data_IF_099877929116
#
_entry.id   IF_099877929116
#
_cell.length_a   1.000
_cell.length_b   1.000
_cell.length_c   1.000
_cell.angle_alpha   90.00
_cell.angle_beta   90.00
_cell.angle_gamma   90.00
#
_symmetry.space_group_name_H-M   'P 1'
#
loop_
_entity.id
_entity.type
_entity.pdbx_description
1 polymer ?
#
# COMPACT_ATOMS: atom_id res chain seq x y z
N UNK A 1 24.64 10.48 37.34
CA UNK A 1 24.94 9.02 36.84
C UNK A 1 23.61 8.74 37.37
N UNK A 2 22.02 8.50 36.76
CA UNK A 2 21.18 7.63 37.49
C UNK A 2 21.16 6.72 36.57
N UNK A 3 21.69 5.08 36.81
CA UNK A 3 21.61 3.86 36.60
C UNK A 3 20.23 3.54 36.20
N UNK A 4 19.52 3.54 35.25
CA UNK A 4 18.38 2.99 35.18
C UNK A 4 18.33 1.32 35.02
N UNK A 5 18.10 0.99 36.21
CA UNK A 5 18.25 -0.61 35.80
C UNK A 5 17.12 -1.27 35.09
N UNK A 6 16.98 -1.86 33.98
CA UNK A 6 16.70 -2.51 33.62
C UNK A 6 16.00 -3.57 34.37
N UNK A 7 14.86 -3.75 34.75
CA UNK A 7 14.51 -5.28 35.35
C UNK A 7 14.32 -6.30 33.94
N UNK A 8 15.12 -7.07 34.25
CA UNK A 8 15.42 -8.05 33.39
C UNK A 8 14.06 -9.17 33.76
N UNK A 9 13.33 -8.77 32.35
CA UNK A 9 11.87 -9.89 32.55
C UNK A 9 12.30 -10.76 32.37
N UNK A 10 11.88 -11.98 32.83
CA UNK A 10 12.30 -13.32 33.24
C UNK A 10 11.58 -13.86 32.61
N UNK A 11 11.46 -14.37 31.10
CA UNK A 11 10.81 -15.14 30.49
C UNK A 11 10.88 -16.36 30.51
N UNK A 12 9.95 -17.32 30.68
CA UNK A 12 9.91 -18.59 30.92
C UNK A 12 10.56 -19.54 30.30
N UNK A 13 10.83 -20.53 29.95
CA UNK A 13 11.44 -21.56 29.18
C UNK A 13 10.08 -22.59 29.03
N UNK A 14 8.93 -21.89 28.61
CA UNK A 14 7.46 -22.94 28.31
C UNK A 14 7.90 -23.40 26.68
N UNK A 15 6.75 -24.17 26.43
CA UNK A 15 6.46 -24.49 25.38
C UNK A 15 6.17 -23.30 24.50
N UNK A 16 5.61 -22.61 25.01
CA UNK A 16 4.99 -21.06 23.72
C UNK A 16 6.76 -20.68 23.43
N UNK A 17 7.71 -20.19 24.46
CA UNK A 17 8.46 -19.39 24.57
C UNK A 17 9.57 -20.80 23.41
N UNK A 18 9.38 -22.25 23.88
CA UNK A 18 10.56 -23.03 22.91
C UNK A 18 9.92 -22.79 21.67
N UNK A 19 8.56 -22.62 21.04
CA UNK A 19 7.99 -22.76 19.61
C UNK A 19 8.63 -21.73 19.18
N UNK A 20 8.05 -20.25 19.59
CA UNK A 20 9.01 -19.02 19.46
C UNK A 20 9.94 -19.00 18.97
N UNK A 21 10.95 -19.27 19.99
CA UNK A 21 12.84 -19.19 20.17
C UNK A 21 13.13 -20.28 18.73
N UNK A 22 12.59 -21.51 18.60
CA UNK A 22 13.06 -22.37 17.27
C UNK A 22 12.52 -21.91 15.93
N UNK A 23 11.72 -21.13 15.92
CA UNK A 23 10.83 -20.57 14.65
C UNK A 23 11.88 -19.31 14.35
N UNK A 24 12.01 -18.51 15.01
CA UNK A 24 12.75 -16.98 15.10
C UNK A 24 14.43 -17.61 14.94
N UNK A 25 15.05 -18.73 15.44
CA UNK A 25 16.40 -18.75 14.97
C UNK A 25 16.60 -19.57 13.91
N UNK A 26 15.38 -20.17 13.07
CA UNK A 26 15.81 -19.81 11.95
C UNK A 26 15.65 -18.98 10.74
N UNK A 27 15.02 -17.80 11.14
CA UNK A 27 15.69 -16.68 10.40
C UNK A 27 16.38 -15.99 11.15
N UNK A 28 17.43 -16.00 12.17
CA UNK A 28 18.51 -15.90 12.43
C UNK A 28 18.50 -14.54 13.21
N UNK A 29 17.41 -14.76 14.15
CA UNK A 29 16.87 -13.39 15.31
C UNK A 29 16.73 -14.19 16.15
N UNK A 30 17.61 -13.68 17.42
CA UNK A 30 17.59 -14.16 18.94
C UNK A 30 16.37 -13.32 19.74
N UNK A 31 15.65 -14.07 20.70
CA UNK A 31 15.15 -13.08 21.74
C UNK A 31 15.73 -12.54 22.70
N UNK A 32 15.96 -11.75 22.71
CA UNK A 32 16.71 -11.02 23.67
C UNK A 32 17.90 -10.77 23.36
N UNK A 33 18.69 -10.98 22.12
CA UNK A 33 19.54 -10.82 21.32
C UNK A 33 20.48 -9.60 21.30
N UNK A 34 21.27 -9.04 20.75
CA UNK A 34 21.65 -7.57 20.74
C UNK A 34 21.77 -7.07 19.10
N UNK A 35 21.54 -8.13 18.29
CA UNK A 35 21.12 -7.60 16.81
C UNK A 35 20.31 -6.47 16.49
N UNK A 36 20.28 -5.54 15.75
CA UNK A 36 19.43 -4.81 15.42
C UNK A 36 17.94 -5.24 14.90
N UNK A 37 17.64 -6.38 14.56
CA UNK A 37 16.78 -7.24 14.27
C UNK A 37 16.47 -8.55 15.30
N UNK A 38 16.89 -8.27 16.36
CA UNK A 38 16.31 -9.05 17.66
C UNK A 38 15.55 -8.23 18.35
N UNK A 39 14.26 -9.64 18.68
CA UNK A 39 13.78 -8.28 19.51
C UNK A 39 13.63 -8.81 21.49
N UNK A 40 13.63 -7.39 21.60
CA UNK A 40 13.64 -7.22 23.38
C UNK A 40 12.00 -7.47 24.04
N UNK A 41 12.09 -8.26 24.86
CA UNK A 41 10.84 -9.37 24.87
C UNK A 41 10.51 -8.44 26.58
N UNK A 42 9.29 -7.50 26.66
CA UNK A 42 8.92 -7.11 28.17
C UNK A 42 7.59 -7.85 28.47
N UNK A 43 6.75 -9.01 28.03
CA UNK A 43 6.04 -9.66 28.88
C UNK A 43 6.56 -10.91 28.04
N UNK A 44 6.15 -11.86 28.85
CA UNK A 44 6.20 -13.20 28.56
C UNK A 44 4.97 -13.25 27.87
N UNK A 45 3.63 -12.84 28.06
CA UNK A 45 2.40 -13.33 27.59
C UNK A 45 2.64 -13.20 25.76
N UNK A 46 3.93 -12.61 25.32
CA UNK A 46 3.81 -12.22 23.67
C UNK A 46 3.54 -13.80 23.07
N UNK A 47 4.68 -14.46 23.56
CA UNK A 47 4.62 -15.80 22.40
C UNK A 47 3.65 -16.85 22.66
N UNK A 48 2.50 -17.09 23.79
CA UNK A 48 1.18 -17.58 23.44
C UNK A 48 0.35 -16.90 22.97
N UNK A 49 0.46 -15.22 22.60
CA UNK A 49 -0.39 -14.32 21.85
C UNK A 49 -0.22 -14.51 20.50
N UNK A 50 1.31 -14.42 19.81
CA UNK A 50 1.32 -14.80 18.63
C UNK A 50 1.38 -16.03 17.74
N UNK A 51 1.67 -17.10 18.97
CA UNK A 51 0.94 -18.32 18.32
C UNK A 51 -0.50 -18.62 18.11
N UNK A 52 -1.11 -17.97 18.99
CA UNK A 52 -2.95 -18.16 19.05
C UNK A 52 -3.73 -17.04 17.68
N UNK A 53 -3.13 -15.96 17.88
CA UNK A 53 -3.64 -14.93 16.77
C UNK A 53 -2.79 -14.25 15.64
N UNK A 54 -1.94 -15.11 15.53
CA UNK A 54 -0.60 -14.74 14.22
C UNK A 54 -0.19 -13.30 14.04
N UNK A 55 -0.73 -12.52 12.66
CA UNK A 55 -0.02 -11.28 12.49
C UNK A 55 -0.56 -10.66 13.69
N UNK A 56 -2.24 -10.34 13.95
CA UNK A 56 -2.54 -9.60 15.09
C UNK A 56 -2.24 -9.61 16.12
N UNK A 57 -1.73 -10.77 16.98
CA UNK A 57 -1.18 -10.75 18.07
C UNK A 57 0.04 -10.25 18.05
N UNK A 58 1.20 -10.75 17.00
CA UNK A 58 1.93 -9.79 16.85
C UNK A 58 2.24 -8.13 16.69
N UNK A 59 1.58 -7.75 16.08
CA UNK A 59 1.26 -6.05 15.59
C UNK A 59 0.40 -5.72 16.77
N UNK A 60 -0.47 -5.85 17.22
CA UNK A 60 -0.91 -5.92 18.88
C UNK A 60 -0.66 -5.57 19.97
N UNK A 61 0.40 -6.78 19.89
CA UNK A 61 1.46 -6.68 20.95
C UNK A 61 2.84 -6.11 21.05
N UNK A 62 3.18 -5.75 19.87
CA UNK A 62 3.63 -4.18 19.90
C UNK A 62 3.18 -3.37 19.83
N UNK A 63 2.47 -3.08 19.70
CA UNK A 63 1.55 -1.64 19.81
C UNK A 63 1.07 -1.27 21.45
N UNK A 64 1.67 -2.71 22.42
CA UNK A 64 0.88 -2.58 23.32
C UNK A 64 2.42 -2.97 24.28
N UNK A 65 3.30 -2.60 23.64
CA UNK A 65 4.85 -2.46 24.17
C UNK A 65 5.39 -3.69 24.93
N UNK A 66 4.80 -5.17 24.46
CA UNK A 66 5.59 -5.87 24.95
C UNK A 66 6.63 -6.74 24.43
N UNK A 67 7.14 -5.94 23.49
CA UNK A 67 8.23 -6.10 22.48
C UNK A 67 8.87 -4.76 21.69
N UNK A 68 10.03 -5.07 21.87
CA UNK A 68 10.73 -3.79 20.91
C UNK A 68 11.85 -4.52 19.94
N UNK A 69 11.87 -3.69 18.80
CA UNK A 69 13.16 -4.03 17.91
C UNK A 69 13.59 -3.02 17.40
N UNK A 70 14.91 -2.44 17.49
CA UNK A 70 15.76 -1.55 16.89
C UNK A 70 15.07 -1.34 15.13
N UNK A 71 15.18 -2.25 14.57
CA UNK A 71 15.00 -2.32 13.06
C UNK A 71 13.46 -3.54 12.32
N UNK A 72 12.69 -3.38 12.65
CA UNK A 72 11.19 -4.11 12.30
C UNK A 72 11.68 -4.55 11.33
N UNK A 73 11.97 -3.48 10.16
CA UNK A 73 11.94 -3.71 8.49
C UNK A 73 13.08 -4.93 8.42
N UNK A 74 13.78 -4.78 9.21
CA UNK A 74 15.07 -6.41 9.08
C UNK A 74 14.28 -7.68 9.60
N UNK A 75 14.21 -7.73 10.47
CA UNK A 75 13.03 -8.48 11.13
C UNK A 75 12.28 -9.18 10.40
N UNK A 76 11.17 -8.18 9.27
CA UNK A 76 9.85 -8.90 8.71
C UNK A 76 10.33 -9.13 7.65
N UNK A 77 11.56 -8.74 7.16
CA UNK A 77 12.50 -9.03 5.67
C UNK A 77 12.83 -10.88 6.02
N UNK A 78 13.85 -10.70 7.48
CA UNK A 78 13.98 -12.11 7.56
C UNK A 78 12.99 -13.28 8.02
N UNK A 79 12.08 -12.52 8.85
CA UNK A 79 10.43 -13.90 9.23
C UNK A 79 9.65 -13.93 7.78
N UNK A 80 9.87 -13.53 6.99
CA UNK A 80 8.89 -13.56 5.28
C UNK A 80 9.33 -14.42 4.87
N UNK A 81 10.98 -14.28 4.81
CA UNK A 81 12.58 -15.11 4.25
C UNK A 81 12.63 -15.97 4.15
N UNK A 82 12.36 -16.12 5.64
CA UNK A 82 12.19 -17.87 6.32
C UNK A 82 10.98 -18.72 6.06
N UNK A 83 9.84 -17.71 5.76
CA UNK A 83 8.71 -18.58 5.65
C UNK A 83 8.25 -18.69 6.70
N UNK A 84 8.56 -18.13 8.38
CA UNK A 84 7.73 -18.62 9.25
C UNK A 84 6.42 -18.34 9.16
N UNK A 85 5.40 -17.33 8.38
CA UNK A 85 3.97 -17.41 8.59
C UNK A 85 3.54 -18.97 8.04
N UNK A 86 3.92 -19.49 7.32
CA UNK A 86 3.36 -20.74 6.77
C UNK A 86 3.58 -22.16 7.89
N UNK A 87 4.58 -22.24 8.52
CA UNK A 87 5.16 -23.08 10.08
C UNK A 87 4.23 -22.64 11.09
N UNK A 88 3.35 -21.52 11.13
CA UNK A 88 2.39 -21.68 11.92
C UNK A 88 1.03 -22.31 11.84
N UNK A 89 0.20 -23.24 12.98
CA UNK A 89 -0.73 -23.79 12.86
C UNK A 89 -1.71 -23.10 12.29
N UNK A 90 -2.66 -23.16 11.82
CA UNK A 90 -3.51 -22.56 11.13
C UNK A 90 -4.68 -22.38 12.27
N UNK A 91 -5.32 -21.11 12.14
CA UNK A 91 -5.85 -20.87 13.60
C UNK A 91 -7.27 -20.71 12.64
N UNK A 92 -8.36 -21.43 13.41
CA UNK A 92 -10.27 -21.44 13.34
C UNK A 92 -10.62 -19.80 12.92
N UNK A 93 -10.37 -18.95 13.57
CA UNK A 93 -10.53 -17.66 13.97
C UNK A 93 -10.19 -17.18 12.35
N UNK A 94 -8.70 -17.50 12.05
CA UNK A 94 -8.43 -16.70 10.69
C UNK A 94 -9.26 -18.26 9.23
N UNK A 95 -9.35 -19.18 9.32
CA UNK A 95 -10.45 -19.51 8.61
C UNK A 95 -11.37 -19.28 8.54
N UNK A 96 -12.42 -18.88 9.45
CA UNK A 96 -13.25 -18.14 9.70
C UNK A 96 -13.42 -16.67 8.61
N UNK A 97 -12.56 -16.11 9.12
CA UNK A 97 -12.72 -14.85 8.29
C UNK A 97 -12.50 -15.50 6.99
N UNK A 98 -11.19 -15.95 6.36
CA UNK A 98 -11.24 -15.99 4.79
C UNK A 98 -12.51 -16.59 4.24
N UNK A 99 -13.27 -17.68 4.94
CA UNK A 99 -14.49 -18.36 4.74
C UNK A 99 -15.62 -17.07 4.55
N UNK A 100 -15.53 -16.10 5.38
CA UNK A 100 -16.51 -14.54 5.12
C UNK A 100 -15.91 -13.87 4.45
N UNK A 101 -15.01 -14.01 4.21
CA UNK A 101 -14.64 -13.28 2.83
C UNK A 101 -14.94 -13.69 1.28
N UNK A 102 -14.89 -14.67 1.16
CA UNK A 102 -15.25 -15.86 0.25
C UNK A 102 -16.86 -15.64 -0.11
N UNK A 103 -17.60 -15.61 1.06
CA UNK A 103 -19.08 -15.38 0.95
C UNK A 103 -19.87 -14.40 0.68
N UNK A 104 -18.76 -13.28 1.28
CA UNK A 104 -19.87 -11.60 1.29
C UNK A 104 -18.62 -10.76 0.39
N UNK A 105 -19.19 -9.85 -0.19
CA UNK A 105 -18.42 -8.86 -1.13
C UNK A 105 -18.51 -7.45 -0.26
N UNK A 106 -16.73 -7.73 0.59
CA UNK A 106 -16.16 -6.70 1.42
C UNK A 106 -16.40 -5.23 1.09
N UNK A 107 -16.36 -5.17 -0.95
CA UNK A 107 -15.91 -3.67 -1.23
C UNK A 107 -17.32 -3.60 -2.08
N UNK A 108 -18.43 -3.24 -1.45
CA UNK A 108 -19.53 -3.03 -1.88
C UNK A 108 -19.59 -1.13 -1.72
N UNK A 109 -19.96 -0.71 -2.84
CA UNK A 109 -20.64 1.04 -2.73
C UNK A 109 -20.77 1.39 -1.92
N UNK A 110 -21.57 0.98 -0.66
CA UNK A 110 -22.05 1.51 0.26
C UNK A 110 -20.74 1.65 1.57
N UNK A 111 -19.97 0.27 1.39
CA UNK A 111 -18.48 0.47 2.53
C UNK A 111 -17.47 0.76 1.96
N UNK A 112 -16.86 1.75 0.45
CA UNK A 112 -16.15 2.40 0.14
C UNK A 112 -16.43 3.91 0.22
N UNK A 113 -17.62 4.45 0.39
CA UNK A 113 -18.01 5.20 1.21
C UNK A 113 -17.75 5.77 2.77
N UNK A 114 -17.78 4.19 3.21
CA UNK A 114 -17.59 4.24 4.90
C UNK A 114 -16.06 3.96 5.11
N UNK A 115 -15.28 4.17 4.40
CA UNK A 115 -13.70 3.75 4.22
C UNK A 115 -13.27 5.15 4.59
N UNK A 116 -13.48 5.27 2.94
CA UNK A 116 -13.18 6.98 2.52
C UNK A 116 -13.21 7.85 3.32
N UNK A 117 -14.25 7.76 4.19
CA UNK A 117 -15.00 9.12 5.12
C UNK A 117 -13.96 8.92 6.42
N UNK A 118 -14.07 7.71 7.36
CA UNK A 118 -12.74 7.42 8.26
C UNK A 118 -11.53 7.66 7.97
N UNK A 119 -10.75 6.96 7.30
CA UNK A 119 -9.35 6.89 6.77
C UNK A 119 -8.80 8.23 6.33
N UNK A 120 -8.91 9.05 5.81
CA UNK A 120 -8.69 10.10 4.94
C UNK A 120 -9.18 11.60 5.60
N UNK A 121 -10.17 11.75 6.66
CA UNK A 121 -10.72 13.73 6.85
C UNK A 121 -9.97 13.38 8.12
N UNK A 122 -8.75 12.77 8.85
CA UNK A 122 -7.77 12.77 9.92
C UNK A 122 -6.41 12.76 10.21
N UNK A 123 -5.94 13.18 8.99
CA UNK A 123 -4.63 12.43 8.98
C UNK A 123 -3.56 13.51 8.34
N UNK A 124 -4.26 14.52 7.84
CA UNK A 124 -3.47 15.67 6.53
C UNK A 124 -2.44 16.07 7.63
N UNK A 125 -2.52 16.67 8.41
CA UNK A 125 -1.33 17.21 9.37
C UNK A 125 -0.06 15.71 9.28
N UNK A 126 -0.43 14.98 9.56
CA UNK A 126 0.49 14.20 8.88
C UNK A 126 1.28 13.65 7.50
N UNK A 127 0.14 13.41 6.61
CA UNK A 127 0.18 13.10 5.41
C UNK A 127 1.32 14.53 4.67
N UNK A 128 0.79 15.29 4.98
CA UNK A 128 1.37 16.70 4.53
C UNK A 128 3.28 16.47 4.91
N UNK A 129 3.72 16.25 6.07
CA UNK A 129 4.70 16.27 6.56
C UNK A 129 5.79 15.12 6.04
N UNK A 130 4.82 13.76 6.23
CA UNK A 130 5.72 12.61 5.56
C UNK A 130 5.60 12.44 4.32
N UNK A 131 5.22 12.47 3.02
CA UNK A 131 4.70 12.15 2.20
C UNK A 131 5.98 13.57 1.13
N UNK A 132 6.01 13.44 0.12
CA UNK A 132 6.71 14.70 -0.64
C UNK A 132 5.54 15.55 -1.18
N UNK A 133 6.05 16.91 -2.02
CA UNK A 133 5.04 18.05 -2.24
C UNK A 133 3.97 17.71 -2.97
N UNK A 134 3.50 16.33 -4.07
CA UNK A 134 3.00 16.11 -4.72
C UNK A 134 1.78 15.33 -4.18
N UNK A 135 2.23 15.43 -2.26
CA UNK A 135 1.53 13.70 -1.75
C UNK A 135 0.97 12.97 -2.37
N UNK A 136 2.28 12.10 -2.71
CA UNK A 136 2.16 10.77 -3.36
C UNK A 136 1.99 9.49 -2.22
N UNK A 137 1.31 9.12 -1.52
CA UNK A 137 0.81 8.11 -0.60
C UNK A 137 1.01 6.69 -1.44
N UNK A 138 2.14 6.72 -2.47
CA UNK A 138 1.91 5.52 -3.83
C UNK A 138 3.67 5.32 -3.64
N UNK A 139 3.92 4.35 -4.32
CA UNK A 139 5.69 4.47 -4.54
C UNK A 139 6.08 5.07 -5.73
N UNK A 140 7.47 5.22 -4.66
CA UNK A 140 8.32 6.11 -5.92
C UNK A 140 9.16 5.08 -6.84
N UNK A 141 9.84 5.70 -7.74
CA UNK A 141 10.38 5.40 -8.54
C UNK A 141 12.18 5.79 -8.56
N UNK A 142 13.09 4.92 -7.73
CA UNK A 142 14.26 5.42 -7.29
C UNK A 142 15.06 5.12 -7.88
N UNK A 143 15.00 4.53 -8.92
CA UNK A 143 16.15 4.19 -10.40
C UNK A 143 17.42 5.00 -10.37
N UNK A 144 16.92 6.23 -10.48
CA UNK A 144 18.29 6.99 -10.41
C UNK A 144 17.98 8.46 -9.63
N UNK A 145 16.92 8.39 -8.61
CA UNK A 145 16.81 9.38 -7.57
C UNK A 145 17.42 8.45 -6.30
N UNK A 146 17.89 9.76 -5.68
CA UNK A 146 18.47 9.75 -4.00
C UNK A 146 17.33 10.29 -2.98
N UNK A 147 16.47 11.37 -3.17
CA UNK A 147 15.86 11.93 -2.32
C UNK A 147 13.80 10.96 -2.75
N UNK A 148 13.31 11.39 -1.64
CA UNK A 148 11.51 10.69 -1.78
C UNK A 148 10.86 11.62 -2.95
N UNK A 149 11.20 12.95 -3.09
CA UNK A 149 10.67 14.49 -4.03
C UNK A 149 11.21 13.83 -5.16
N UNK A 150 12.57 13.72 -5.84
CA UNK A 150 12.54 13.07 -6.96
C UNK A 150 12.51 12.09 -7.40
N UNK A 151 12.44 10.50 -6.31
CA UNK A 151 11.89 9.19 -6.75
C UNK A 151 10.43 9.06 -7.04
N UNK A 152 9.65 10.06 -6.39
CA UNK A 152 7.98 10.63 -6.52
C UNK A 152 7.96 11.40 -7.59
N UNK A 153 8.38 12.35 -8.02
CA UNK A 153 8.82 13.21 -9.35
C UNK A 153 8.69 12.33 -10.80
N UNK A 154 9.90 11.22 -10.36
CA UNK A 154 10.48 10.03 -11.66
C UNK A 154 9.54 9.39 -11.77
N UNK A 155 8.68 9.31 -10.84
CA UNK A 155 7.68 7.96 -10.87
C UNK A 155 6.20 8.45 -11.81
N UNK A 156 6.08 9.93 -11.37
CA UNK A 156 5.12 10.94 -12.12
C UNK A 156 5.09 10.62 -13.63
N UNK A 157 6.61 11.32 -13.98
CA UNK A 157 7.15 11.52 -15.25
C UNK A 157 7.47 9.83 -15.64
N UNK A 158 7.68 9.10 -15.25
CA UNK A 158 7.29 7.92 -15.66
C UNK A 158 5.66 6.79 -16.27
N UNK A 159 5.11 7.61 -15.42
CA UNK A 159 3.22 7.55 -15.84
C UNK A 159 3.36 8.28 -16.82
N UNK A 160 3.52 9.42 -16.88
CA UNK A 160 3.11 10.11 -17.88
C UNK A 160 3.77 9.59 -19.25
N UNK A 161 4.72 9.17 -19.59
CA UNK A 161 5.71 8.68 -20.55
C UNK A 161 5.32 7.83 -21.15
N UNK A 162 4.64 6.61 -20.09
CA UNK A 162 4.25 5.40 -20.44
C UNK A 162 2.99 5.35 -21.00
N UNK A 163 2.45 6.63 -20.65
CA UNK A 163 1.06 7.17 -21.19
C UNK A 163 1.33 7.73 -22.12
N UNK A 164 2.72 8.23 -22.89
CA UNK A 164 2.60 8.65 -24.35
C UNK A 164 1.66 10.04 -24.11
N UNK A 165 1.40 10.91 -23.29
CA UNK A 165 0.54 11.84 -22.79
C UNK A 165 1.22 13.02 -24.44
N UNK A 166 0.40 13.58 -24.76
CA UNK A 166 0.56 14.60 -26.15
C UNK A 166 -0.52 16.33 -25.51
N UNK A 167 -0.01 17.19 -25.66
CA UNK A 167 -1.20 18.50 -25.69
C UNK A 167 -2.19 18.29 -26.14
N UNK A 168 -3.62 18.58 -25.79
CA UNK A 168 -4.92 18.30 -25.87
C UNK A 168 -5.20 17.28 -25.18
N UNK A 169 -4.98 16.23 -24.92
CA UNK A 169 -5.25 14.64 -24.54
C UNK A 169 -6.12 14.89 -23.68
N UNK A 170 -7.43 13.86 -23.19
CA UNK A 170 -7.86 14.20 -22.04
C UNK A 170 -7.79 13.06 -21.38
N UNK A 171 -7.81 12.89 -19.85
CA UNK A 171 -6.96 12.10 -19.34
C UNK A 171 -7.86 11.87 -17.81
N UNK A 172 -7.90 10.62 -17.12
CA UNK A 172 -9.06 10.09 -16.51
C UNK A 172 -8.18 8.92 -15.67
N UNK A 173 -8.15 10.50 -14.34
CA UNK A 173 -7.72 9.65 -12.88
C UNK A 173 -8.32 9.10 -12.52
N UNK A 174 -8.22 7.71 -11.95
CA UNK A 174 -8.98 6.77 -10.69
C UNK A 174 -8.51 6.64 -9.96
N UNK A 175 -9.21 7.35 -8.67
CA UNK A 175 -8.45 7.34 -7.39
C UNK A 175 -7.48 8.43 -7.02
N UNK A 176 -7.87 10.01 -7.82
CA UNK A 176 -6.78 10.84 -8.09
C UNK A 176 -6.40 11.15 -6.83
N UNK A 177 -6.58 10.87 -5.21
CA UNK A 177 -6.27 11.31 -4.38
C UNK A 177 -5.87 12.90 -3.89
N UNK A 178 -5.12 13.63 -3.62
CA UNK A 178 -4.81 15.09 -3.42
C UNK A 178 -4.25 16.23 -4.63
N UNK A 179 -4.59 14.80 -5.52
CA UNK A 179 -4.18 15.47 -7.11
C UNK A 179 -3.00 16.23 -7.85
N UNK A 180 -2.24 15.28 -6.97
CA UNK A 180 -0.59 15.49 -7.55
C UNK A 180 -0.37 14.92 -8.45
N UNK A 181 -1.16 13.56 -9.10
CA UNK A 181 -0.83 13.11 -10.34
C UNK A 181 -1.22 14.37 -11.36
N UNK A 182 -2.86 14.63 -11.04
CA UNK A 182 -3.35 15.46 -12.30
C UNK A 182 -2.61 16.60 -12.57
N UNK A 183 -2.40 17.57 -11.56
CA UNK A 183 -1.22 18.89 -11.23
C UNK A 183 0.14 18.32 -12.14
N UNK A 184 0.61 17.64 -12.00
CA UNK A 184 1.58 16.86 -12.57
C UNK A 184 1.93 17.14 -14.15
N UNK A 185 0.69 16.22 -14.55
CA UNK A 185 0.45 15.47 -16.23
C UNK A 185 -0.43 16.93 -16.80
N UNK A 186 -0.70 18.05 -16.00
CA UNK A 186 -1.89 19.24 -16.53
C UNK A 186 -0.51 20.46 -16.85
N UNK A 187 0.05 20.26 -15.49
CA UNK A 187 1.09 21.30 -16.02
C UNK A 187 2.37 21.25 -17.02
N UNK A 188 2.90 20.04 -17.38
CA UNK A 188 4.32 19.17 -17.91
C UNK A 188 3.51 18.53 -19.05
N UNK A 189 2.30 18.02 -19.41
CA UNK A 189 2.17 17.63 -20.82
C UNK A 189 0.95 18.26 -21.53
N UNK A 190 0.60 19.13 -21.01
CA UNK A 190 -0.72 20.26 -21.26
C UNK A 190 -1.82 19.68 -21.64
N UNK A 191 -2.00 18.85 -20.86
CA UNK A 191 -3.55 17.88 -21.16
C UNK A 191 -4.39 18.17 -19.98
N UNK A 192 -5.95 17.71 -20.22
CA UNK A 192 -6.66 17.94 -19.99
C UNK A 192 -7.47 16.60 -18.60
N UNK A 193 -7.09 17.02 -17.26
CA UNK A 193 -7.49 15.96 -16.40
C UNK A 193 -8.24 16.11 -15.83
N UNK A 194 -9.27 15.11 -15.46
CA UNK A 194 -10.45 14.35 -14.67
C UNK A 194 -9.94 13.57 -13.62
N UNK A 195 -10.21 14.16 -12.25
CA UNK A 195 -9.67 13.14 -11.24
C UNK A 195 -10.76 12.67 -10.87
N UNK A 196 -11.53 11.41 -9.76
CA UNK A 196 -12.03 10.99 -9.79
C UNK A 196 -11.79 10.21 -7.62
N UNK A 197 -12.26 10.94 -7.26
CA UNK A 197 -12.12 10.45 -5.77
C UNK A 197 -13.38 10.31 -4.95
N UNK A 198 -13.50 9.67 -3.45
CA UNK A 198 -14.80 9.03 -2.36
C UNK A 198 -14.61 10.49 -1.48
N UNK A 199 -13.02 10.54 -0.90
CA UNK A 199 -12.95 11.70 -0.32
C UNK A 199 -13.54 13.34 -0.55
N UNK A 200 -14.68 13.70 0.17
CA UNK A 200 -14.53 15.30 0.06
C UNK A 200 -13.34 15.87 0.23
N UNK A 201 -12.16 15.54 1.54
CA UNK A 201 -11.28 15.98 2.34
C UNK A 201 -10.32 16.62 0.91
N UNK A 202 -10.59 15.00 0.08
CA UNK A 202 -9.06 14.76 -0.76
C UNK A 202 -9.73 15.73 -2.02
N UNK A 203 -10.98 15.61 -2.42
CA UNK A 203 -11.41 16.75 -3.12
C UNK A 203 -11.36 18.13 -3.21
N UNK A 204 -11.42 18.67 -2.16
CA UNK A 204 -11.06 19.71 -1.63
C UNK A 204 -10.12 20.55 -2.05
N UNK A 205 -8.93 19.50 -1.48
CA UNK A 205 -7.40 20.24 -1.36
C UNK A 205 -6.73 19.77 -2.83
N UNK A 206 -7.47 18.75 -3.58
CA UNK A 206 -6.77 18.60 -5.44
C UNK A 206 -7.37 19.67 -6.11
N UNK A 207 -9.00 20.35 -5.60
CA UNK A 207 -8.95 21.51 -6.09
C UNK A 207 -8.38 22.79 -6.14
N UNK A 208 -8.02 22.75 -4.90
CA UNK A 208 -6.77 24.77 -4.30
C UNK A 208 -5.63 23.93 -5.39
N UNK A 209 -5.28 22.49 -5.06
CA UNK A 209 -3.94 21.93 -5.67
C UNK A 209 -3.65 22.63 -7.13
N UNK A 210 -5.03 22.18 -7.97
CA UNK A 210 -4.67 22.15 -9.29
C UNK A 210 -5.51 23.35 -9.78
N UNK A 211 -5.94 24.90 -9.01
CA UNK A 211 -6.29 25.94 -9.49
C UNK A 211 -5.34 26.50 -10.86
N UNK A 212 -6.24 27.11 -11.76
CA UNK A 212 -5.56 27.54 -12.80
C UNK A 212 -5.30 26.72 -14.14
N UNK A 213 -5.49 25.35 -13.50
CA UNK A 213 -5.35 24.24 -14.66
C UNK A 213 -6.43 23.80 -15.30
N UNK A 214 -6.35 22.90 -16.08
CA UNK A 214 -7.40 22.40 -16.92
C UNK A 214 -7.70 21.33 -16.02
N UNK A 215 -8.43 21.01 -14.67
CA UNK A 215 -8.30 19.85 -14.31
C UNK A 215 -9.69 19.96 -13.40
N UNK A 216 -10.45 18.94 -13.32
CA UNK A 216 -11.86 18.68 -12.94
C UNK A 216 -11.61 17.54 -11.99
N UNK A 217 -11.96 17.91 -10.68
CA UNK A 217 -12.67 16.66 -10.09
C UNK A 217 -13.06 16.34 -9.44
N UNK A 218 -13.71 15.24 -9.46
CA UNK A 218 -15.52 14.65 -9.28
C UNK A 218 -15.16 13.85 -7.89
N UNK A 219 -15.97 14.56 -6.91
CA UNK A 219 -16.48 13.19 -5.63
C UNK A 219 -17.79 12.43 -6.50
N UNK A 220 -17.36 11.01 -6.91
CA UNK A 220 -18.70 10.41 -6.98
C UNK A 220 -17.51 8.92 -7.47
N UNK A 221 -18.37 7.86 -6.92
CA UNK A 221 -17.69 6.40 -7.70
C UNK A 221 -17.55 6.21 -8.90
N UNK A 222 -16.63 5.57 -9.03
CA UNK A 222 -15.84 5.55 -10.78
C UNK A 222 -16.69 4.62 -11.26
N UNK A 223 -17.09 3.79 -10.62
CA UNK A 223 -18.15 2.59 -11.17
C UNK A 223 -19.29 3.16 -12.01
N UNK A 224 -19.83 4.47 -11.83
CA UNK A 224 -20.44 5.49 -12.67
C UNK A 224 -20.12 6.02 -13.57
N UNK A 225 -18.87 6.35 -13.97
CA UNK A 225 -18.52 6.89 -15.38
C UNK A 225 -18.71 6.24 -16.40
N UNK A 226 -19.40 7.02 -17.38
CA UNK A 226 -19.38 7.30 -18.89
C UNK A 226 -19.58 8.26 -20.15
N UNK A 227 -18.22 8.16 -19.84
CA UNK A 227 -17.24 9.54 -20.90
C UNK A 227 -16.65 8.66 -21.79
N UNK A 228 -15.41 9.55 -22.31
CA UNK A 228 -14.15 9.30 -23.01
C UNK A 228 -12.80 9.56 -23.06
N UNK A 229 -11.83 8.81 -22.58
CA UNK A 229 -10.77 9.62 -22.52
C UNK A 229 -9.56 8.61 -23.51
N UNK A 230 -8.43 9.55 -23.96
CA UNK A 230 -7.19 9.42 -24.35
C UNK A 230 -6.71 8.12 -23.53
N UNK A 231 -6.74 8.55 -22.45
CA UNK A 231 -5.93 8.11 -21.52
C UNK A 231 -6.38 8.11 -20.23
N UNK A 232 -6.12 6.98 -19.27
CA UNK A 232 -6.60 6.32 -18.19
C UNK A 232 -5.57 5.91 -17.13
N UNK A 233 -4.83 6.33 -16.59
CA UNK A 233 -4.54 6.33 -15.12
C UNK A 233 -5.29 6.00 -13.93
N UNK A 234 -4.86 4.68 -12.83
CA UNK A 234 -5.14 4.58 -11.97
C UNK A 234 -4.01 3.78 -10.96
N UNK A 235 -3.87 4.71 -9.99
CA UNK A 235 -2.55 4.82 -8.92
C UNK A 235 -3.16 4.23 -7.24
N UNK A 236 -2.94 3.15 -6.95
CA UNK A 236 -3.50 2.69 -5.39
C UNK A 236 -4.75 2.43 -5.10
N UNK A 237 -5.62 2.52 -5.96
CA UNK A 237 -7.53 2.08 -5.75
C UNK A 237 -7.83 0.61 -6.08
N UNK A 238 -6.87 -0.05 -6.45
CA UNK A 238 -7.19 -1.14 -7.15
C UNK A 238 -7.32 -2.06 -6.06
N UNK A 239 -6.44 -2.54 -5.11
CA UNK A 239 -6.40 -2.80 -4.02
C UNK A 239 -7.40 -2.70 -2.77
N UNK A 240 -8.24 -1.78 -2.94
CA UNK A 240 -9.96 -1.51 -2.39
C UNK A 240 -10.98 -1.93 -3.13
N UNK A 241 -10.86 -2.91 -4.41
CA UNK A 241 -11.90 -2.83 -5.10
C UNK A 241 -11.96 -4.46 -4.58
N UNK A 242 -11.10 -5.14 -4.81
CA UNK A 242 -11.30 -6.39 -4.12
C UNK A 242 -11.63 -7.55 -5.21
N UNK A 243 -11.54 -8.82 -4.94
CA UNK A 243 -11.43 -9.49 -6.57
C UNK A 243 -12.68 -10.16 -6.94
N UNK A 244 -13.54 -9.99 -6.79
CA UNK A 244 -15.30 -10.22 -6.84
C UNK A 244 -16.02 -8.58 -7.71
N UNK A 245 -14.96 -7.77 -7.98
CA UNK A 245 -15.33 -6.62 -8.30
C UNK A 245 -14.26 -6.53 -9.67
N UNK A 246 -13.50 -7.50 -9.99
CA UNK A 246 -12.34 -6.58 -10.73
C UNK A 246 -12.68 -6.92 -12.27
N UNK A 247 -13.94 -7.54 -12.52
CA UNK A 247 -14.25 -7.40 -13.80
C UNK A 247 -15.06 -6.42 -14.05
N UNK A 248 -15.83 -6.05 -12.95
CA UNK A 248 -16.68 -4.46 -13.55
C UNK A 248 -15.22 -3.22 -13.35
N UNK A 249 -14.52 -3.41 -12.65
CA UNK A 249 -13.37 -2.38 -12.41
C UNK A 249 -12.88 -2.35 -14.22
N UNK A 250 -12.39 -3.42 -14.58
CA UNK A 250 -11.64 -3.37 -16.07
C UNK A 250 -12.94 -2.92 -17.28
N UNK A 251 -14.21 -3.48 -17.15
CA UNK A 251 -15.42 -3.00 -17.78
C UNK A 251 -15.80 -1.62 -17.36
N UNK A 252 -15.64 -1.04 -16.29
CA UNK A 252 -15.53 0.37 -16.71
C UNK A 252 -14.50 0.91 -17.07
N UNK A 253 -13.21 0.40 -16.47
CA UNK A 253 -11.84 1.34 -17.34
C UNK A 253 -12.48 1.40 -19.17
N UNK A 254 -12.83 -0.37 -19.62
CA UNK A 254 -12.65 0.32 -21.14
C UNK A 254 -13.99 0.48 -21.90
N UNK A 255 -15.22 0.81 -21.22
CA UNK A 255 -16.74 1.78 -21.49
C UNK A 255 -16.05 3.28 -21.58
N UNK A 256 -14.98 3.66 -20.85
CA UNK A 256 -14.46 5.29 -20.59
C UNK A 256 -12.96 5.52 -21.77
N UNK A 257 -12.56 4.08 -21.91
CA UNK A 257 -11.74 4.46 -22.48
C UNK A 257 -11.68 4.35 -24.79
N UNK A 258 -11.78 5.35 -25.06
CA UNK A 258 -11.46 5.63 -26.41
C UNK A 258 -10.74 4.45 -27.45
N UNK A 259 -11.19 4.39 -28.45
CA UNK A 259 -10.51 2.99 -29.03
C UNK A 259 -8.87 2.84 -29.21
N UNK A 260 -8.55 4.16 -29.28
CA UNK A 260 -7.02 4.41 -29.41
C UNK A 260 -6.44 4.66 -28.60
N UNK A 261 -7.25 4.65 -27.43
CA UNK A 261 -6.50 5.04 -25.54
C UNK A 261 -5.82 4.30 -25.29
N UNK A 262 -4.98 4.21 -24.32
CA UNK A 262 -3.56 3.66 -23.38
C UNK A 262 -4.43 3.61 -22.06
N UNK A 263 -4.36 2.71 -20.93
CA UNK A 263 -4.50 2.55 -19.69
C UNK A 263 -3.39 1.80 -19.48
N UNK A 264 -3.14 3.15 -17.95
CA UNK A 264 -2.06 2.38 -17.02
C UNK A 264 -2.60 2.19 -15.71
N UNK A 265 -2.55 0.65 -15.08
CA UNK A 265 -2.55 0.57 -13.70
C UNK A 265 -1.65 0.17 -12.75
N UNK A 266 -1.57 1.29 -11.79
CA UNK A 266 0.09 0.65 -10.70
C UNK A 266 -0.92 0.61 -9.87
N UNK A 267 -0.73 -0.63 -9.43
CA UNK A 267 -1.17 -1.79 -8.08
C UNK A 267 0.02 -2.20 -6.99
N UNK A 268 -0.42 -2.25 -6.13
CA UNK A 268 0.58 -3.76 -5.15
C UNK A 268 -0.08 -4.91 -5.64
N UNK A 269 0.99 -5.52 -5.96
CA UNK A 269 0.44 -7.29 -6.24
C UNK A 269 0.69 -8.11 -5.34
N UNK A 270 0.31 -8.96 -4.91
CA UNK A 270 0.77 -10.51 -4.50
C UNK A 270 1.36 -11.46 -5.06
N UNK A 271 2.26 -12.50 -4.86
CA UNK A 271 2.89 -13.34 -5.93
C UNK A 271 1.65 -14.41 -5.87
N UNK A 272 1.12 -14.38 -5.59
CA UNK A 272 -0.14 -16.04 -5.00
C UNK A 272 -2.00 -15.35 -5.13
N UNK A 273 -2.40 -15.86 -5.87
CA UNK A 273 -4.02 -15.72 -6.01
C UNK A 273 -4.59 -16.52 -4.69
N UNK A 274 -4.95 -15.75 -4.01
CA UNK A 274 -5.87 -16.15 -3.02
C UNK A 274 -6.55 -14.65 -2.35
N UNK A 275 -7.47 -14.90 -1.12
CA UNK A 275 -7.81 -13.86 -0.76
C UNK A 275 -6.71 -13.38 0.23
N UNK A 276 -5.80 -12.43 -0.53
CA UNK A 276 -4.52 -11.71 0.10
C UNK A 276 -4.84 -10.58 1.08
N UNK A 277 -5.17 -10.77 2.27
CA UNK A 277 -5.30 -10.01 3.33
C UNK A 277 -4.93 -9.87 5.02
N UNK A 278 -3.83 -9.46 5.34
CA UNK A 278 -3.23 -9.30 6.27
C UNK A 278 -4.27 -8.73 7.15
N UNK A 279 -4.67 -9.79 8.35
CA UNK A 279 -5.48 -9.50 9.22
C UNK A 279 -5.44 -8.73 10.15
N UNK A 280 -3.90 -7.95 10.56
CA UNK A 280 -3.67 -6.99 11.38
C UNK A 280 -3.67 -5.21 9.89
N UNK A 281 -3.10 -5.23 9.53
CA UNK A 281 -3.55 -4.47 8.21
C UNK A 281 -4.58 -4.59 7.59
N UNK A 282 -5.94 -5.12 7.83
CA UNK A 282 -6.99 -5.25 7.58
C UNK A 282 -7.84 -4.97 8.86
N UNK A 283 -7.48 -4.09 9.87
CA UNK A 283 -8.08 -4.27 11.18
C UNK A 283 -7.76 -2.68 11.21
N UNK A 284 -6.20 -2.45 10.78
CA UNK A 284 -5.57 -0.99 11.24
C UNK A 284 -5.59 -0.14 10.50
N UNK A 285 -5.03 -0.45 8.96
CA UNK A 285 -4.77 0.36 8.04
C UNK A 285 -5.68 0.57 6.92
N UNK A 286 -5.62 -0.58 5.95
CA UNK A 286 -6.84 -0.56 4.77
C UNK A 286 -7.70 -1.77 4.84
N UNK A 287 -9.06 -1.26 5.60
CA UNK A 287 -9.84 -2.09 5.93
C UNK A 287 -10.79 -2.43 4.50
N UNK A 288 -10.86 -4.03 4.24
CA UNK A 288 -11.31 -4.17 3.27
C UNK A 288 -10.14 -3.93 1.91
N UNK A 289 -9.09 -3.78 2.33
CA UNK A 289 -7.72 -3.94 1.75
C UNK A 289 -7.57 -5.87 0.86
N UNK A 290 -7.40 -5.98 -0.23
CA UNK A 290 -7.26 -6.96 -1.17
C UNK A 290 -5.87 -7.03 -2.49
N UNK A 291 -4.96 -7.70 -2.05
CA UNK A 291 -4.02 -7.68 -3.08
C UNK A 291 -4.28 -8.47 -3.79
N UNK A 292 -4.11 -7.87 -5.37
CA UNK A 292 -3.98 -8.65 -6.68
C UNK A 292 -3.36 -9.66 -6.96
N UNK A 293 -2.95 -10.62 -7.90
CA UNK A 293 -2.26 -11.80 -8.11
C UNK A 293 -2.14 -11.39 -9.59
N UNK A 294 -1.20 -11.28 -10.11
CA UNK A 294 -1.02 -11.22 -12.06
C UNK A 294 -2.36 -12.50 -12.99
N UNK A 295 -2.92 -13.74 -12.16
CA UNK A 295 -3.28 -14.02 -12.88
C UNK A 295 -4.91 -13.81 -12.64
N UNK A 296 -5.28 -12.99 -11.60
CA UNK A 296 -6.55 -12.46 -11.10
C UNK A 296 -6.27 -11.12 -12.36
N UNK A 297 -5.38 -10.54 -12.42
CA UNK A 297 -5.37 -9.31 -13.39
C UNK A 297 -5.87 -9.57 -14.62
N UNK A 298 -4.65 -10.35 -14.71
CA UNK A 298 -4.84 -10.87 -16.59
C UNK A 298 -6.25 -11.82 -16.77
N UNK A 299 -6.94 -12.64 -15.87
CA UNK A 299 -8.13 -12.68 -16.09
C UNK A 299 -9.41 -11.91 -16.44
N UNK A 300 -9.29 -10.59 -15.59
CA UNK A 300 -10.08 -10.23 -15.91
C UNK A 300 -9.99 -9.19 -16.66
N UNK A 301 -8.84 -8.84 -16.56
CA UNK A 301 -8.07 -7.61 -18.08
C UNK A 301 -8.55 -8.34 -19.71
N UNK A 302 -7.99 -9.34 -19.71
CA UNK A 302 -8.15 -10.35 -21.08
C UNK A 302 -9.31 -9.90 -22.08
N UNK A 303 -10.56 -9.95 -21.72
CA UNK A 303 -11.92 -9.98 -22.36
C UNK A 303 -11.73 -8.14 -22.54
N UNK A 304 -10.80 -7.60 -22.15
CA UNK A 304 -11.10 -5.94 -22.77
C UNK A 304 -10.02 -5.68 -23.65
N UNK A 305 -8.35 -5.98 -23.17
CA UNK A 305 -7.58 -5.53 -23.31
C UNK A 305 -6.09 -6.49 -23.78
N UNK A 306 -5.60 -6.07 -24.86
CA UNK A 306 -4.17 -6.38 -24.96
C UNK A 306 -3.16 -5.73 -23.74
N UNK A 307 -2.14 -6.94 -22.69
CA UNK A 307 -1.45 -6.51 -21.80
C UNK A 307 -0.20 -5.97 -22.69
N UNK A 308 0.04 -4.93 -22.80
CA UNK A 308 1.39 -4.04 -23.65
C UNK A 308 3.10 -3.96 -22.86
N UNK A 309 2.55 -4.15 -22.11
CA UNK A 309 3.92 -3.77 -20.68
C UNK A 309 3.54 -4.21 -19.41
N UNK A 310 3.88 -5.38 -18.77
CA UNK A 310 4.07 -5.44 -17.28
C UNK A 310 5.37 -5.17 -16.34
N UNK A 311 5.53 -3.96 -15.61
CA UNK A 311 6.65 -3.04 -14.68
C UNK A 311 6.46 -3.92 -13.44
N UNK A 312 7.60 -4.57 -13.07
CA UNK A 312 7.79 -4.99 -11.37
C UNK A 312 8.99 -4.01 -10.50
N UNK A 313 8.38 -2.56 -9.86
CA UNK A 313 9.67 -2.49 -8.86
C UNK A 313 9.47 -2.35 -7.63
N UNK A 314 8.78 -3.24 -7.22
CA UNK A 314 8.44 -3.72 -6.02
C UNK A 314 9.58 -3.72 -4.68
N UNK A 315 10.87 -3.49 -4.64
CA UNK A 315 11.85 -3.24 -4.20
C UNK A 315 11.86 -1.79 -4.23
N UNK A 316 11.34 -0.49 -4.76
CA UNK A 316 11.40 0.63 -4.77
C UNK A 316 10.58 1.06 -3.39
N UNK A 317 9.41 0.00 -3.70
CA UNK A 317 8.52 0.33 -2.38
C UNK A 317 9.24 0.34 -1.12
N UNK A 318 9.66 -0.78 -0.42
CA UNK A 318 10.89 -0.66 0.37
C UNK A 318 11.49 0.35 1.02
N UNK A 319 12.24 1.45 -0.33
CA UNK A 319 12.94 2.56 -0.34
C UNK A 319 11.96 3.47 0.03
N UNK A 320 10.92 3.50 -0.72
CA UNK A 320 9.84 4.80 0.04
C UNK A 320 9.31 4.66 1.09
N UNK A 321 8.95 3.32 1.86
CA UNK A 321 8.55 3.54 2.83
C UNK A 321 9.23 3.35 4.52
N UNK A 322 10.19 3.23 3.86
CA UNK A 322 11.79 3.80 4.83
C UNK A 322 12.09 5.09 4.63
N UNK A 323 11.54 5.75 3.72
CA UNK A 323 11.76 7.62 3.61
C UNK A 323 10.72 8.12 4.45
N UNK A 324 9.47 7.23 3.94
CA UNK A 324 8.19 8.20 4.96
C UNK A 324 8.21 7.93 6.17
N UNK A 325 9.21 6.54 6.85
CA UNK A 325 9.15 6.07 8.46
C UNK A 325 10.43 7.28 9.07
N UNK A 326 11.58 7.21 8.64
CA UNK A 326 12.15 8.47 8.66
C UNK A 326 11.43 9.79 8.69
N UNK A 327 11.01 10.16 7.76
CA UNK A 327 10.15 11.57 7.93
C UNK A 327 9.20 11.74 9.17
N UNK A 328 8.35 10.22 9.15
CA UNK A 328 7.36 10.46 10.13
C UNK A 328 8.02 10.61 10.98
N UNK A 329 8.74 9.85 11.76
CA UNK A 329 10.07 9.97 12.65
C UNK A 329 10.41 11.38 13.19
N UNK A 330 10.46 12.14 12.39
CA UNK A 330 11.61 13.56 12.20
C UNK A 330 10.49 14.50 12.49
N UNK A 331 9.15 14.20 12.13
CA UNK A 331 8.19 15.41 12.53
C UNK A 331 6.98 14.94 13.33
N UNK A 332 7.47 13.69 14.05
CA UNK A 332 6.79 13.15 15.31
C UNK A 332 6.15 14.21 16.56
N UNK A 333 7.47 15.18 16.88
CA UNK A 333 7.53 16.16 17.99
C UNK A 333 6.46 16.80 17.13
N UNK A 334 6.15 17.70 16.40
CA UNK A 334 5.10 18.95 15.98
C UNK A 334 3.56 18.31 16.24
N UNK A 335 3.33 16.60 15.45
CA UNK A 335 2.30 16.07 15.47
C UNK A 335 1.61 15.30 16.78
N UNK A 336 2.79 14.90 17.60
CA UNK A 336 2.44 14.27 18.67
C UNK A 336 1.21 14.28 19.83
N UNK A 337 0.80 15.85 19.94
CA UNK A 337 -0.36 16.19 20.69
C UNK A 337 -1.55 15.68 19.80
N UNK A 338 -1.98 15.69 18.52
CA UNK A 338 -3.06 15.37 18.08
C UNK A 338 -2.65 13.68 17.75
N UNK A 339 -2.04 12.67 18.33
CA UNK A 339 -2.05 11.65 18.33
C UNK A 339 -1.37 10.64 19.47
N UNK A 340 -1.82 9.35 19.53
CA UNK A 340 -1.15 8.69 21.00
C UNK A 340 0.04 8.28 20.37
N UNK A 341 0.98 7.45 21.64
CA UNK A 341 2.21 6.89 21.57
C UNK A 341 1.28 5.66 21.13
N UNK A 342 0.55 4.96 21.18
CA UNK A 342 0.06 3.79 20.29
C UNK A 342 0.08 4.31 19.11
N UNK A 343 -0.93 4.59 18.62
CA UNK A 343 -0.75 5.44 17.00
C UNK A 343 0.91 5.18 16.83
N UNK A 344 1.55 5.80 17.40
CA UNK A 344 3.11 6.11 16.45
C UNK A 344 3.36 4.65 16.42
N UNK A 345 3.55 3.91 17.18
CA UNK A 345 4.13 2.56 17.44
C UNK A 345 3.31 1.63 16.21
N UNK A 346 1.87 1.97 16.09
CA UNK A 346 0.73 1.18 14.99
C UNK A 346 1.52 1.28 13.70
N UNK A 347 1.73 3.01 13.62
CA UNK A 347 2.56 3.58 12.41
C UNK A 347 3.54 3.15 12.02
N UNK A 348 4.36 2.86 13.18
CA UNK A 348 5.94 2.78 12.73
C UNK A 348 6.05 0.83 12.39
N UNK A 349 5.12 0.35 13.25
CA UNK A 349 5.03 -1.32 12.68
C UNK A 349 4.47 -1.41 11.00
N UNK A 350 3.40 -0.97 10.90
CA UNK A 350 2.84 -0.61 9.69
C UNK A 350 3.88 0.00 8.21
N UNK A 351 4.33 0.55 8.69
CA UNK A 351 5.44 0.97 7.69
C UNK A 351 6.85 0.25 7.46
N UNK A 352 7.15 -0.43 8.85
CA UNK A 352 8.27 -1.36 8.52
C UNK A 352 7.89 -2.74 8.16
N UNK A 353 6.29 -2.79 8.72
CA UNK A 353 6.53 -4.58 8.66
C UNK A 353 5.72 -4.44 6.84
N UNK A 354 5.90 -3.71 6.69
CA UNK A 354 5.52 -3.66 4.63
C UNK A 354 6.80 -3.43 4.03
N UNK A 355 7.88 -2.62 4.22
CA UNK A 355 9.09 -2.34 3.91
C UNK A 355 9.72 -3.64 4.15
N UNK A 356 9.54 -4.42 4.86
CA UNK A 356 9.98 -5.74 5.40
C UNK A 356 9.44 -7.04 4.04
N UNK A 357 8.25 -6.80 3.70
CA UNK A 357 7.47 -7.82 2.71
C UNK A 357 7.93 -7.67 1.66
N UNK A 358 8.01 -5.83 1.34
CA UNK A 358 8.37 -5.92 0.10
C UNK A 358 10.03 -6.13 -0.40
N UNK A 359 10.76 -5.63 0.61
CA UNK A 359 12.47 -6.56 1.19
C UNK A 359 12.45 -7.66 0.66
N UNK A 360 11.63 -8.79 1.33
CA UNK A 360 11.53 -10.20 1.24
C UNK A 360 10.79 -10.29 -0.05
N UNK A 361 10.42 -9.46 -1.09
CA UNK A 361 9.67 -10.18 -2.39
C UNK A 361 8.42 -10.82 -2.17
N UNK A 362 7.80 -10.68 -1.24
CA UNK A 362 6.32 -11.26 -0.41
C UNK A 362 5.53 -10.49 -1.16
N UNK A 363 5.55 -9.26 -1.36
CA UNK A 363 4.53 -8.25 -2.32
C UNK A 363 5.28 -7.77 -2.71
N UNK A 364 4.60 -7.32 -4.03
CA UNK A 364 5.03 -6.80 -5.34
C UNK A 364 4.25 -5.28 -5.53
N UNK A 365 4.90 -4.86 -6.21
CA UNK A 365 4.40 -3.28 -6.78
C UNK A 365 4.82 -3.45 -8.88
N UNK A 366 3.37 -3.39 -9.38
CA UNK A 366 3.25 -3.16 -10.79
C UNK A 366 2.65 -2.16 -11.36
N UNK A 367 2.87 -1.90 -11.96
CA UNK A 367 2.45 -0.89 -13.29
C UNK A 367 2.28 -1.68 -14.62
N UNK A 368 1.12 -2.10 -15.35
CA UNK A 368 0.80 -2.78 -16.18
C UNK A 368 -0.29 -1.82 -17.02
N UNK A 369 0.61 -1.91 -18.53
CA UNK A 369 0.09 -1.03 -19.62
C UNK A 369 -0.90 -2.15 -20.67
N UNK A 370 -1.98 -0.92 -21.05
CA UNK A 370 -3.15 -2.02 -21.40
C UNK A 370 -3.69 -0.80 -22.45
N UNK A 371 -3.87 -1.68 -23.61
CA UNK A 371 -4.40 -0.97 -24.90
C UNK A 371 -5.57 -1.69 -25.49
N UNK A 372 -6.51 -1.62 -26.64
CA UNK A 372 -6.95 -2.53 -27.62
C UNK A 372 -6.29 -2.64 -28.84
N UNK A 373 -5.23 -2.58 -28.43
CA UNK A 373 -3.99 -3.77 -29.99
C UNK A 373 -3.52 -2.16 -30.70
N UNK A 374 -3.07 -1.59 -30.01
CA UNK A 374 -2.39 -0.08 -30.80
C UNK A 374 -1.84 -0.84 -32.27
N UNK A 375 -1.90 -0.48 -33.20
CA UNK A 375 -1.33 -0.20 -34.53
C UNK A 375 0.48 -0.17 -34.25
N UNK A 376 1.15 -1.35 -34.72
CA UNK A 376 2.39 -1.38 -34.46
C UNK A 376 3.45 -1.64 -32.89
N UNK A 377 2.54 -1.95 -32.10
CA UNK A 377 2.71 -2.23 -30.45
C UNK A 377 3.26 -0.85 -30.16
N UNK A 378 3.58 -0.65 -28.84
CA UNK A 378 4.23 0.00 -27.64
C UNK A 378 5.46 -0.27 -27.38
N UNK A 379 6.63 0.71 -27.36
CA UNK A 379 8.07 0.60 -26.74
C UNK A 379 7.88 1.40 -25.32
N UNK A 380 7.31 1.19 -24.42
CA UNK A 380 6.85 1.33 -22.78
C UNK A 380 8.10 1.90 -22.07
N UNK A 381 7.64 3.11 -21.75
CA UNK A 381 9.17 3.73 -20.88
C UNK A 381 9.97 2.66 -19.54
N UNK A 382 10.56 3.20 -19.36
CA UNK A 382 11.49 2.65 -17.86
C UNK A 382 12.55 3.59 -17.26
#
# INVERSE_FOLDING_TARGET
>A
MSSSCIEEVNVPDDDWYRIVSELLSRAGIEINGNASCDIQVKNPRLFKRVLQEGSLGLGESYMDGWWECDRLDIFFDKVLRAGLETQLPHNIKDTLRIAAARLFNLQSRKRAWQVGKEHYDLGNDLFSRMLDPFMQYSCGYWKDAQTLEAAQEAKLDLICQKLQLQPGMKVLDIGCGWGGLAEFMAKNYGVSVKGVTISAEQQKMAQARCEGLDVEILLQDYRDLNDQFDRIVSVGMFEHVGPKNYDTYFSVVDRNLKPDGLFLLHTIGSKKTDNNVDPWINKYIFPNGCLPSVRQIAHASEPHFVMEDWHNFGADYDTTLMAWHERFLECWPEIADNYSERFKRMFSYYLNACAGAFRARDIQLWQVMFSRGVERGLRVAR
#
